data_IF_867768604133
#
_entry.id   IF_867768604133
#
_cell.length_a   1.000
_cell.length_b   1.000
_cell.length_c   1.000
_cell.angle_alpha   90.00
_cell.angle_beta   90.00
_cell.angle_gamma   90.00
#
_symmetry.space_group_name_H-M   'P 1'
#
loop_
_entity.id
_entity.type
_entity.pdbx_description
1 polymer ?
#
# COMPACT_ATOMS: atom_id res chain seq x y z
N UNK A 1 -20.01 -6.51 -10.50
CA UNK A 1 -19.01 -8.07 -9.98
C UNK A 1 -18.12 -7.29 -8.69
N UNK A 2 -18.35 -7.28 -8.16
CA UNK A 2 -17.34 -6.67 -6.98
C UNK A 2 -15.75 -7.33 -6.83
N UNK A 3 -15.01 -6.72 -7.04
CA UNK A 3 -13.46 -7.00 -7.17
C UNK A 3 -12.90 -6.93 -5.70
N UNK A 4 -12.22 -8.11 -5.33
CA UNK A 4 -11.94 -8.59 -4.25
C UNK A 4 -10.73 -6.92 -3.88
N UNK A 5 -10.77 -6.67 -3.22
CA UNK A 5 -9.55 -5.34 -2.38
C UNK A 5 -8.27 -5.91 -2.52
N UNK A 6 -7.87 -5.25 -3.32
CA UNK A 6 -6.24 -5.62 -3.40
C UNK A 6 -5.35 -4.76 -2.81
N UNK A 7 -3.96 -5.12 -2.07
CA UNK A 7 -3.54 -4.34 -1.35
C UNK A 7 -1.96 -4.60 -1.94
N UNK A 8 -1.20 -4.08 -2.40
CA UNK A 8 -0.07 -3.92 -2.45
C UNK A 8 1.18 -3.40 -1.80
N UNK A 9 2.14 -4.14 -1.52
CA UNK A 9 3.26 -4.31 -0.26
C UNK A 9 4.66 -3.35 -1.43
N UNK A 10 4.98 -2.55 -1.50
CA UNK A 10 6.14 -2.36 -2.20
C UNK A 10 7.25 -2.02 -1.60
N UNK A 11 8.10 -3.37 -1.73
CA UNK A 11 9.56 -3.43 -0.80
C UNK A 11 9.64 -3.36 0.90
N UNK A 12 8.24 -3.91 0.57
CA UNK A 12 8.16 -4.05 2.35
C UNK A 12 9.31 -5.05 2.67
N UNK A 13 9.32 -5.52 4.30
CA UNK A 13 10.08 -6.49 4.54
C UNK A 13 8.87 -7.78 4.55
N UNK A 14 9.71 -9.14 4.54
CA UNK A 14 8.62 -10.27 4.45
C UNK A 14 7.42 -10.02 5.91
N UNK A 15 8.12 -9.82 7.09
CA UNK A 15 7.18 -9.41 8.10
C UNK A 15 6.39 -9.16 7.94
N UNK A 16 5.82 -7.55 7.36
CA UNK A 16 4.95 -6.52 7.12
C UNK A 16 4.11 -7.53 6.01
N UNK A 17 4.40 -8.25 5.32
CA UNK A 17 3.78 -9.14 3.99
C UNK A 17 3.02 -9.81 4.96
N UNK A 18 3.93 -10.39 5.82
CA UNK A 18 3.05 -12.04 6.63
C UNK A 18 1.62 -11.16 7.72
N UNK A 19 1.99 -10.61 8.44
CA UNK A 19 1.15 -9.44 9.37
C UNK A 19 -0.02 -9.15 8.49
N UNK A 20 -0.05 -8.04 6.95
CA UNK A 20 -1.06 -7.72 6.51
C UNK A 20 -1.53 -9.25 5.95
N UNK A 21 -1.24 -9.92 5.62
CA UNK A 21 -2.03 -11.36 4.71
C UNK A 21 -2.82 -12.11 6.21
N UNK A 22 -1.83 -12.38 7.20
CA UNK A 22 -3.02 -12.93 8.40
C UNK A 22 -4.15 -11.94 9.06
N UNK A 23 -3.99 -10.77 8.99
CA UNK A 23 -4.91 -9.78 9.49
C UNK A 23 -6.31 -9.90 8.13
N UNK A 24 -5.96 -9.38 6.83
CA UNK A 24 -6.81 -8.75 6.15
C UNK A 24 -7.19 -10.05 4.96
N UNK A 25 -6.36 -11.00 4.64
CA UNK A 25 -6.89 -11.89 4.01
C UNK A 25 -8.24 -12.62 4.35
N UNK A 26 -8.56 -12.74 5.53
CA UNK A 26 -9.35 -13.68 6.14
C UNK A 26 -10.85 -12.74 6.10
N UNK A 27 -10.24 -11.71 5.89
CA UNK A 27 -11.93 -10.01 5.43
C UNK A 27 -11.89 -10.84 4.38
N UNK A 28 -11.52 -11.03 3.39
CA UNK A 28 -11.65 -10.92 1.57
C UNK A 28 -10.37 -10.18 1.32
N UNK A 29 -9.65 -9.59 1.84
CA UNK A 29 -8.45 -8.04 1.31
C UNK A 29 -7.39 -9.18 0.53
N UNK A 30 -6.99 -9.13 -0.99
CA UNK A 30 -5.92 -10.11 -1.57
C UNK A 30 -4.67 -8.83 -0.75
N UNK A 31 -3.98 -9.61 -0.42
CA UNK A 31 -2.26 -8.70 0.00
C UNK A 31 -1.35 -9.76 -0.99
N UNK A 32 -0.42 -8.71 -1.93
CA UNK A 32 0.56 -9.03 -2.21
C UNK A 32 1.44 -8.00 -2.06
N UNK A 33 2.89 -8.62 -2.53
CA UNK A 33 4.11 -7.40 -2.45
C UNK A 33 4.75 -7.66 -3.47
N UNK A 34 5.80 -6.73 -3.89
CA UNK A 34 6.79 -6.95 -4.89
C UNK A 34 7.69 -5.79 -4.46
N UNK A 35 8.54 -6.24 -5.41
CA UNK A 35 9.96 -4.75 -5.58
C UNK A 35 9.30 -3.87 -6.05
N UNK A 36 10.33 -2.38 -6.31
CA UNK A 36 10.35 -1.08 -6.80
C UNK A 36 10.33 -1.67 -7.76
N UNK A 37 11.11 -2.24 -8.33
CA UNK A 37 11.49 -2.38 -10.03
C UNK A 37 10.61 -3.11 -10.81
N UNK A 38 9.86 -4.26 -10.01
CA UNK A 38 8.59 -4.78 -10.81
C UNK A 38 7.75 -4.18 -10.37
N UNK A 39 7.30 -3.17 -10.05
CA UNK A 39 5.98 -2.66 -9.38
C UNK A 39 5.11 -2.22 -10.33
N UNK A 40 5.94 -1.55 -11.66
CA UNK A 40 5.18 -0.66 -12.34
C UNK A 40 4.58 -2.03 -13.49
N UNK A 41 5.32 -2.93 -13.72
CA UNK A 41 5.49 -3.82 -14.69
C UNK A 41 4.20 -4.80 -13.67
N UNK A 42 3.72 -5.40 -12.44
CA UNK A 42 2.39 -5.66 -11.94
C UNK A 42 1.42 -4.78 -12.79
N UNK A 43 1.47 -3.82 -12.15
CA UNK A 43 0.15 -2.49 -12.41
C UNK A 43 -0.27 -2.85 -13.74
N UNK A 44 0.73 -3.00 -14.64
CA UNK A 44 0.10 -3.32 -16.12
C UNK A 44 0.09 -4.75 -16.05
N UNK A 45 0.42 -5.63 -15.32
CA UNK A 45 -0.20 -7.24 -15.90
C UNK A 45 -1.78 -7.08 -15.06
N UNK A 46 -2.29 -6.92 -13.89
CA UNK A 46 -3.07 -7.00 -13.29
C UNK A 46 -4.16 -5.83 -12.90
N UNK A 47 -5.30 -5.85 -11.97
CA UNK A 47 -5.79 -4.77 -11.50
C UNK A 47 -5.01 -4.09 -11.03
N UNK A 48 -5.48 -2.33 -11.14
CA UNK A 48 -4.69 -1.29 -10.24
C UNK A 48 -5.21 -1.85 -8.97
N UNK A 49 -4.42 -1.25 -7.87
CA UNK A 49 -4.35 -1.51 -6.53
C UNK A 49 -5.84 -1.31 -5.96
N UNK A 50 -6.09 -1.08 -4.98
CA UNK A 50 -6.97 -0.53 -3.92
C UNK A 50 -5.99 0.15 -3.23
N UNK A 51 -5.05 -0.46 -2.61
CA UNK A 51 -4.08 0.38 -1.75
C UNK A 51 -2.92 -0.20 -1.49
N UNK A 52 -1.69 0.88 -2.30
CA UNK A 52 -0.71 0.81 -2.17
C UNK A 52 -0.30 1.25 -0.95
N UNK A 53 0.81 0.34 -0.28
CA UNK A 53 2.08 0.43 1.03
C UNK A 53 3.47 0.66 0.55
N UNK A 54 4.04 1.97 0.22
CA UNK A 54 5.42 2.61 -0.16
C UNK A 54 5.84 3.27 1.28
N UNK A 55 6.95 2.65 0.87
CA UNK A 55 8.35 2.46 1.98
C UNK A 55 9.48 3.98 1.36
N UNK A 56 9.17 5.58 1.23
CA UNK A 56 9.82 6.40 1.12
C UNK A 56 11.45 6.47 1.43
N UNK A 57 11.24 5.94 2.04
CA UNK A 57 12.87 5.88 2.59
C UNK A 57 13.75 4.96 1.75
N UNK A 58 12.79 3.86 0.94
CA UNK A 58 13.45 3.29 0.16
C UNK A 58 13.14 3.75 -1.53
N UNK A 59 14.19 3.94 -2.10
CA UNK A 59 15.00 4.40 -3.34
C UNK A 59 14.23 4.15 -4.35
N UNK A 60 14.05 2.93 -4.28
CA UNK A 60 13.37 1.77 -5.48
C UNK A 60 11.59 1.93 -5.12
N UNK A 61 11.30 2.05 -4.18
CA UNK A 61 9.98 2.25 -4.03
C UNK A 61 9.55 3.70 -4.10
N UNK A 62 10.19 4.50 -3.32
CA UNK A 62 9.97 5.49 -3.81
C UNK A 62 10.01 6.78 -5.11
N UNK A 63 10.37 5.95 -6.08
CA UNK A 63 10.40 6.17 -7.37
C UNK A 63 8.79 5.39 -7.80
N UNK A 64 8.49 4.43 -7.54
CA UNK A 64 7.22 4.18 -8.12
C UNK A 64 5.87 4.57 -7.58
N UNK A 65 6.23 5.93 -6.40
CA UNK A 65 4.96 6.50 -5.72
C UNK A 65 3.93 7.27 -7.11
N UNK A 66 4.80 8.06 -7.98
CA UNK A 66 4.03 8.51 -9.04
C UNK A 66 3.11 7.52 -9.66
N UNK A 67 3.13 6.27 -10.28
CA UNK A 67 2.86 5.44 -11.25
C UNK A 67 1.55 4.75 -10.26
N UNK A 68 1.41 5.13 -8.92
CA UNK A 68 0.08 4.72 -8.72
C UNK A 68 -0.65 5.58 -8.02
N UNK A 69 -0.98 6.73 -8.61
CA UNK A 69 -2.17 7.70 -8.55
C UNK A 69 -2.86 7.40 -8.65
N UNK A 70 -3.84 6.24 -9.55
CA UNK A 70 -4.60 5.61 -9.27
C UNK A 70 -5.55 4.94 -8.37
N UNK A 71 -4.15 4.88 -7.33
CA UNK A 71 -4.65 3.80 -5.84
C UNK A 71 -4.80 4.94 -4.74
N UNK A 72 -5.28 4.16 -3.65
CA UNK A 72 -5.24 4.93 -2.23
C UNK A 72 -3.66 4.26 -2.23
N UNK A 73 -2.90 5.66 -1.21
CA UNK A 73 -1.54 5.20 -0.91
C UNK A 73 -1.62 5.45 0.47
N UNK A 74 -0.50 4.38 1.39
CA UNK A 74 0.04 4.44 2.52
C UNK A 74 1.62 4.70 2.52
N UNK A 75 2.20 5.56 2.59
CA UNK A 75 3.18 6.35 2.30
C UNK A 75 3.70 6.36 4.02
N UNK A 76 5.07 5.52 4.04
CA UNK A 76 5.94 5.42 5.46
C UNK A 76 7.05 6.47 5.17
N UNK A 77 7.86 6.87 6.35
CA UNK A 77 8.83 7.34 5.92
C UNK A 77 9.45 8.04 7.03
N UNK A 78 10.94 8.10 7.30
CA UNK A 78 11.27 9.00 8.25
C UNK A 78 10.88 10.88 8.07
N UNK A 79 10.81 11.51 7.67
CA UNK A 79 10.19 12.83 7.13
C UNK A 79 9.01 12.69 7.30
N UNK A 80 8.38 13.13 7.33
CA UNK A 80 7.13 14.14 7.14
C UNK A 80 6.85 14.45 5.90
N UNK A 81 5.81 14.10 5.42
CA UNK A 81 5.08 14.80 4.01
C UNK A 81 4.31 14.52 3.81
N UNK A 82 3.46 16.06 3.27
CA UNK A 82 1.62 16.20 3.51
C UNK A 82 1.09 15.32 2.21
N UNK A 83 -0.04 14.87 2.50
CA UNK A 83 -0.69 13.52 1.94
C UNK A 83 -2.09 14.36 1.68
N UNK A 84 -2.49 13.81 0.21
CA UNK A 84 -3.63 14.20 0.27
C UNK A 84 -4.59 13.67 1.04
N UNK A 85 -6.56 13.69 1.06
CA UNK A 85 -7.42 12.72 1.91
C UNK A 85 -7.42 11.16 1.41
N UNK A 86 -6.67 11.05 0.39
CA UNK A 86 -6.96 9.80 -0.47
C UNK A 86 -5.50 9.00 0.18
N UNK A 87 -5.00 9.57 0.29
CA UNK A 87 -3.32 8.61 0.98
C UNK A 87 -3.19 9.29 2.63
N UNK A 88 -2.25 8.10 3.53
CA UNK A 88 -2.61 8.37 4.47
C UNK A 88 -0.82 8.55 4.93
N UNK A 89 0.11 8.73 5.78
CA UNK A 89 1.28 8.91 6.12
C UNK A 89 1.61 8.85 7.56
N UNK A 90 2.48 7.41 7.23
CA UNK A 90 2.98 6.74 8.86
C UNK A 90 4.37 7.36 9.27
N UNK A 91 4.91 7.95 10.36
CA UNK A 91 6.26 8.23 10.48
C UNK A 91 6.75 6.53 10.87
N UNK A 92 7.97 6.62 10.60
CA UNK A 92 8.97 5.58 11.34
C UNK A 92 9.55 6.53 13.14
N UNK A 93 9.48 5.56 13.61
CA UNK A 93 9.20 3.70 13.83
C UNK A 93 7.48 3.75 13.75
N UNK A 94 6.95 3.29 13.48
CA UNK A 94 5.47 2.46 13.53
C UNK A 94 5.21 1.15 13.67
N UNK A 95 4.09 0.89 14.62
CA UNK A 95 3.51 -0.19 14.77
C UNK A 95 2.48 -0.53 13.70
N UNK A 96 3.14 -2.03 13.60
CA UNK A 96 1.32 -2.78 12.66
C UNK A 96 0.19 -2.57 12.85
N UNK A 97 -0.23 -1.96 14.11
CA UNK A 97 -1.36 -1.42 14.17
C UNK A 97 -2.23 -0.41 13.48
N UNK A 98 -1.20 0.31 13.46
CA UNK A 98 -1.06 1.85 13.33
C UNK A 98 -1.32 1.04 11.20
N UNK A 99 -0.65 0.59 10.77
CA UNK A 99 -0.52 0.01 9.52
C UNK A 99 -1.75 -0.20 9.32
N UNK A 100 -2.21 -1.45 9.79
CA UNK A 100 -3.80 -1.68 9.35
C UNK A 100 -4.69 -0.86 9.62
N UNK A 101 -5.02 0.19 10.69
CA UNK A 101 -5.71 0.57 10.87
C UNK A 101 -5.74 1.77 9.66
N UNK A 102 -4.42 2.33 8.87
CA UNK A 102 -4.54 3.37 7.98
C UNK A 102 -5.12 2.06 6.42
N UNK A 103 -4.69 1.43 6.29
CA UNK A 103 -5.21 0.22 5.34
C UNK A 103 -6.23 -0.07 5.32
N UNK A 104 -7.00 -0.51 6.44
CA UNK A 104 -8.64 -0.32 6.35
C UNK A 104 -9.29 0.68 6.09
N UNK A 105 -8.71 2.39 6.60
CA UNK A 105 -9.27 3.11 6.47
C UNK A 105 -9.82 3.89 5.18
N UNK A 106 -8.65 3.29 4.23
CA UNK A 106 -8.18 4.10 3.12
C UNK A 106 -9.38 2.52 1.94
N UNK A 107 -9.18 1.06 2.51
CA UNK A 107 -10.10 0.34 1.86
C UNK A 107 -11.70 0.60 2.11
N UNK A 108 -12.06 1.51 3.34
CA UNK A 108 -13.32 2.22 3.19
C UNK A 108 -13.69 3.35 2.45
N UNK A 109 -12.69 3.88 1.95
CA UNK A 109 -13.19 4.86 0.70
C UNK A 109 -13.49 4.02 -0.44
N UNK A 110 -14.32 5.11 -1.71
CA UNK A 110 -14.21 4.75 -2.98
C UNK A 110 -12.66 4.20 -3.44
N UNK A 111 -12.72 3.64 -4.72
CA UNK A 111 -11.73 3.50 -5.12
C UNK A 111 -10.99 5.12 -5.71
N UNK A 112 -9.72 5.23 -5.84
CA UNK A 112 -9.24 6.77 -6.09
C UNK A 112 -9.52 7.55 -7.61
N UNK A 113 -9.56 6.10 -7.89
CA UNK A 113 -9.88 6.31 -9.83
C UNK A 113 -11.16 6.21 -10.03
#
# INVERSE_FOLDING_TARGET
>A
MNSVPHVLVIDGTPDTETVLKAVLEPRGTQVERTRGAMARRKTEETQVPHVVVIDLDDDSAKATASCFGESHRVLIGSAKTSVDDRDRFLSKPFQYPELLRAIEDLLALPPAA
#
